data_IF_248004489403
#
_entry.id   IF_248004489403
#
_cell.length_a   1.000
_cell.length_b   1.000
_cell.length_c   1.000
_cell.angle_alpha   90.00
_cell.angle_beta   90.00
_cell.angle_gamma   90.00
#
_symmetry.space_group_name_H-M   'P 1'
#
loop_
_entity.id
_entity.type
_entity.pdbx_description
1 polymer ?
#
# COMPACT_ATOMS: atom_id res chain seq x y z
N UNK A 1 -6.23 -9.88 -22.02
CA UNK A 1 -6.91 -9.22 -20.99
C UNK A 1 -5.87 -9.29 -19.72
N UNK A 2 -5.74 -7.93 -19.75
CA UNK A 2 -4.91 -7.84 -18.28
C UNK A 2 -5.84 -8.30 -16.71
N UNK A 3 -4.95 -8.47 -15.99
CA UNK A 3 -5.67 -9.12 -14.73
C UNK A 3 -6.04 -7.98 -13.85
N UNK A 4 -7.70 -7.93 -13.40
CA UNK A 4 -7.62 -6.72 -12.56
C UNK A 4 -7.44 -6.39 -11.27
N UNK A 5 -7.07 -5.26 -10.78
CA UNK A 5 -6.07 -4.78 -9.53
C UNK A 5 -6.46 -5.65 -8.49
N UNK A 6 -7.80 -6.57 -8.48
CA UNK A 6 -8.98 -6.78 -6.95
C UNK A 6 -7.95 -8.16 -7.20
N UNK A 7 -8.16 -9.18 -8.13
CA UNK A 7 -7.37 -10.49 -8.17
C UNK A 7 -5.89 -10.34 -7.53
N UNK A 8 -5.06 -9.29 -8.53
CA UNK A 8 -3.82 -8.97 -8.11
C UNK A 8 -3.70 -8.91 -6.25
N UNK A 9 -3.96 -8.39 -5.70
CA UNK A 9 -4.10 -7.67 -4.70
C UNK A 9 -4.50 -8.80 -3.71
N UNK A 10 -5.24 -9.70 -3.76
CA UNK A 10 -5.69 -10.74 -3.32
C UNK A 10 -4.84 -11.86 -3.90
N UNK A 11 -3.93 -11.88 -4.55
CA UNK A 11 -2.40 -13.04 -4.86
C UNK A 11 -1.50 -12.86 -4.65
N UNK A 12 -1.44 -11.30 -3.69
CA UNK A 12 -0.67 -10.80 -3.33
C UNK A 12 -0.47 -10.76 -1.84
N UNK A 13 -1.93 -11.61 -1.32
CA UNK A 13 -1.88 -11.37 -0.04
C UNK A 13 -2.75 -10.17 1.07
N UNK A 14 -2.61 -8.98 -0.16
CA UNK A 14 -2.83 -7.78 0.64
C UNK A 14 -4.40 -7.83 1.31
N UNK A 15 -4.58 -8.07 2.52
CA UNK A 15 -6.00 -7.70 3.36
C UNK A 15 -7.14 -6.84 3.35
N UNK A 16 -8.25 -7.27 2.94
CA UNK A 16 -8.96 -6.56 2.44
C UNK A 16 -10.19 -6.48 3.77
N UNK A 17 -10.29 -5.41 4.51
CA UNK A 17 -11.12 -5.00 5.68
C UNK A 17 -12.25 -4.31 5.09
N UNK A 18 -13.11 -3.97 5.95
CA UNK A 18 -14.71 -3.54 5.52
C UNK A 18 -13.60 -2.41 6.14
N UNK A 19 -14.09 -0.98 5.80
CA UNK A 19 -13.33 0.22 6.01
C UNK A 19 -14.48 0.94 6.99
N UNK A 20 -15.88 0.56 7.13
CA UNK A 20 -16.51 0.70 7.73
C UNK A 20 -16.65 0.31 9.37
N UNK A 21 -15.68 -0.93 9.51
CA UNK A 21 -15.41 -1.77 10.52
C UNK A 21 -14.96 -0.40 11.70
N UNK A 22 -15.48 -0.44 12.82
CA UNK A 22 -15.28 0.14 13.62
C UNK A 22 -13.88 -0.63 14.72
N UNK A 23 -13.83 -1.48 14.51
CA UNK A 23 -12.41 -2.46 15.24
C UNK A 23 -11.58 -2.19 14.44
N UNK A 24 -11.07 -1.66 13.61
CA UNK A 24 -10.08 -1.45 13.08
C UNK A 24 -8.77 -0.41 13.44
N UNK A 25 -7.77 -1.12 13.69
CA UNK A 25 -6.44 0.30 13.74
C UNK A 25 -6.40 0.62 13.07
N UNK A 26 -5.60 2.57 13.58
CA UNK A 26 -5.36 3.25 12.44
C UNK A 26 -4.59 2.44 11.30
N UNK A 27 -3.79 1.55 11.18
CA UNK A 27 -2.74 1.16 10.01
C UNK A 27 -4.31 0.26 9.31
N UNK A 28 -4.96 -0.79 10.28
CA UNK A 28 -6.25 -1.23 9.09
C UNK A 28 -7.13 -0.31 8.29
N UNK A 29 -7.22 0.70 8.93
CA UNK A 29 -8.17 1.58 8.53
C UNK A 29 -7.68 2.34 7.10
N UNK A 30 -6.70 2.59 7.82
CA UNK A 30 -5.82 3.32 5.79
C UNK A 30 -5.56 2.48 5.34
N UNK A 31 -4.91 1.12 5.17
CA UNK A 31 -4.87 -0.20 4.19
C UNK A 31 -6.24 -0.36 3.52
N UNK A 32 -7.70 -0.11 4.32
CA UNK A 32 -8.43 -0.59 3.61
C UNK A 32 -8.91 0.39 2.67
N UNK A 33 -8.55 1.74 3.31
CA UNK A 33 -8.99 3.04 2.35
C UNK A 33 -8.30 3.09 0.88
N UNK A 34 -6.90 2.79 1.47
CA UNK A 34 -6.21 2.16 -0.18
C UNK A 34 -6.48 1.46 -0.97
N UNK A 35 -6.70 0.07 -0.53
CA UNK A 35 -6.97 -0.78 -1.28
C UNK A 35 -8.74 -0.81 -1.73
N UNK A 36 -9.73 0.07 -1.15
CA UNK A 36 -10.71 0.37 -1.72
C UNK A 36 -10.39 1.69 -2.78
N UNK A 37 -9.84 2.35 -2.73
CA UNK A 37 -9.28 3.39 -3.83
C UNK A 37 -8.34 2.82 -5.09
N UNK A 38 -7.61 1.99 -5.02
CA UNK A 38 -7.20 1.29 -5.88
C UNK A 38 -8.29 0.46 -6.94
N UNK A 39 -8.85 -0.66 -6.00
CA UNK A 39 -9.61 -1.44 -6.83
C UNK A 39 -10.99 -0.35 -7.29
N UNK A 40 -11.36 0.84 -6.90
CA UNK A 40 -11.75 1.71 -7.58
C UNK A 40 -11.83 2.15 -8.41
N UNK A 41 -10.34 2.88 -8.77
CA UNK A 41 -10.33 3.59 -9.42
C UNK A 41 -8.56 2.71 -10.55
N UNK A 42 -7.76 2.08 -10.21
CA UNK A 42 -6.87 1.52 -10.60
C UNK A 42 -6.92 1.11 -12.19
N UNK A 43 -7.58 0.52 -12.58
CA UNK A 43 -7.92 -0.03 -14.16
C UNK A 43 -8.20 0.62 -14.64
N UNK A 44 -8.98 1.76 -14.53
CA UNK A 44 -9.33 3.10 -15.09
C UNK A 44 -8.19 3.58 -15.86
N UNK A 45 -6.81 3.61 -14.93
CA UNK A 45 -5.70 4.16 -15.36
C UNK A 45 -4.78 3.58 -16.78
N UNK A 46 -4.20 4.59 -17.62
CA UNK A 46 -3.25 4.12 -18.28
C UNK A 46 -2.25 3.66 -17.73
N UNK A 47 -0.95 2.18 -18.75
CA UNK A 47 -0.03 1.88 -18.06
C UNK A 47 1.02 3.27 -17.40
N UNK A 48 0.97 4.32 -18.22
CA UNK A 48 2.21 5.29 -17.93
C UNK A 48 1.74 5.70 -16.22
N UNK A 49 0.45 6.13 -16.22
CA UNK A 49 -0.26 6.92 -15.06
C UNK A 49 0.15 5.96 -13.99
N UNK A 50 -0.22 4.63 -13.70
CA UNK A 50 -0.14 3.63 -13.35
C UNK A 50 1.69 3.53 -12.89
N UNK A 51 2.32 3.87 -13.96
CA UNK A 51 4.05 3.38 -13.57
C UNK A 51 4.62 4.43 -12.47
N UNK A 52 3.19 6.09 -12.95
CA UNK A 52 4.53 7.10 -11.93
C UNK A 52 3.66 6.91 -10.69
N UNK A 53 2.71 6.12 -10.42
CA UNK A 53 1.87 5.80 -9.27
C UNK A 53 2.93 5.12 -8.47
N UNK A 54 3.23 3.57 -9.16
CA UNK A 54 4.10 2.60 -8.66
C UNK A 54 5.04 3.18 -8.12
N UNK A 55 5.90 4.20 -8.99
CA UNK A 55 7.79 4.32 -8.71
C UNK A 55 6.97 5.85 -7.09
N UNK A 56 6.50 6.68 -7.42
CA UNK A 56 5.97 7.36 -6.36
C UNK A 56 6.10 6.66 -4.84
N UNK A 57 5.21 5.30 -4.84
CA UNK A 57 4.77 4.78 -3.63
C UNK A 57 6.21 3.80 -3.49
N UNK A 58 6.84 3.40 -3.99
CA UNK A 58 8.28 2.38 -3.99
C UNK A 58 9.02 3.39 -3.49
N UNK A 59 9.42 4.76 -3.77
CA UNK A 59 10.58 5.52 -3.40
C UNK A 59 10.04 6.26 -2.14
N UNK A 60 8.53 6.73 -1.90
CA UNK A 60 8.26 6.97 -0.44
C UNK A 60 8.51 5.52 0.67
N UNK A 61 7.99 4.18 0.46
CA UNK A 61 8.33 3.06 0.76
C UNK A 61 9.79 2.63 1.43
N UNK A 62 10.58 3.29 0.54
CA UNK A 62 12.03 2.93 0.60
C UNK A 62 12.76 4.00 1.64
N UNK A 63 12.46 5.19 1.45
CA UNK A 63 12.59 6.15 2.52
C UNK A 63 11.89 5.76 4.04
N UNK A 64 11.02 5.40 3.96
CA UNK A 64 10.73 4.75 5.44
C UNK A 64 11.53 3.69 6.07
N UNK A 65 11.95 2.68 5.17
CA UNK A 65 12.19 1.50 5.48
C UNK A 65 13.71 2.27 5.95
N UNK A 66 14.41 3.14 5.71
CA UNK A 66 15.63 3.66 5.59
C UNK A 66 15.44 4.30 7.32
N UNK A 67 14.09 4.86 7.28
CA UNK A 67 14.52 5.67 8.92
C UNK A 67 13.87 4.96 10.17
N UNK A 68 13.39 3.93 9.80
CA UNK A 68 13.14 2.37 10.11
C UNK A 68 14.30 1.61 10.85
N UNK A 69 15.55 1.75 9.83
CA UNK A 69 16.92 1.09 9.53
C UNK A 69 17.44 2.08 10.33
N UNK A 70 17.40 3.68 10.27
CA UNK A 70 18.12 4.08 11.39
C UNK A 70 18.10 4.07 12.15
N UNK A 71 16.79 4.58 13.06
CA UNK A 71 16.20 4.77 14.39
C UNK A 71 16.96 3.14 14.92
N UNK A 72 16.25 1.67 14.58
CA UNK A 72 16.68 0.64 14.90
C UNK A 72 18.52 0.62 15.58
N UNK A 73 19.61 1.01 14.49
CA UNK A 73 20.55 0.79 14.44
C UNK A 73 20.91 1.69 15.86
N UNK A 74 20.20 3.18 15.86
CA UNK A 74 20.82 3.74 16.65
C UNK A 74 20.24 3.52 18.61
N UNK A 75 18.95 2.79 18.70
CA UNK A 75 18.49 1.95 19.74
C UNK A 75 19.08 0.89 20.07
N UNK A 76 20.12 0.16 19.49
CA UNK A 76 20.74 -1.06 19.40
C UNK A 76 22.43 -0.94 20.09
N UNK A 77 22.71 0.16 19.45
CA UNK A 77 24.15 0.87 20.39
C UNK A 77 23.92 1.66 21.09
N UNK A 78 22.96 1.95 22.31
CA UNK A 78 22.91 2.59 23.88
C UNK A 78 22.63 1.14 24.79
#
# INVERSE_FOLDING_TARGET
MTQPIDELLRSAGVPFFDASDGTLSGGETASASIVSALVAHWDRLDGQQQRALVSALEASTQATEEAEAFVRKHLDER
#
